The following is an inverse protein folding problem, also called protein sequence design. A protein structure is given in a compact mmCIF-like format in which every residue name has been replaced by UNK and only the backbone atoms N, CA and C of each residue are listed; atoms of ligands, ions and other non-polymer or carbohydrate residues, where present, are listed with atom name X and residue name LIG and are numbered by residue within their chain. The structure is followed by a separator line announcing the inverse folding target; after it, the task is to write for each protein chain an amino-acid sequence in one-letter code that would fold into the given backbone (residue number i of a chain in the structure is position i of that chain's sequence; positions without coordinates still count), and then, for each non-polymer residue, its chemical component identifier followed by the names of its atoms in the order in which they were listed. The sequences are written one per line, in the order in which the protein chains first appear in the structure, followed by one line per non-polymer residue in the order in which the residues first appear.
data_IF_495641148660
#
_entry.id   IF_495641148660
#
_cell.length_a   1.000
_cell.length_b   1.000
_cell.length_c   1.000
_cell.angle_alpha   90.00
_cell.angle_beta   90.00
_cell.angle_gamma   90.00
#
_symmetry.space_group_name_H-M   'P 1'
#
loop_
_entity.id
_entity.type
_entity.pdbx_description
1 polymer ?
#
# COMPACT_ATOMS: atom_id res chain seq x y z
N UNK A 1 22.71 22.30 1.49
CA UNK A 1 21.67 23.38 2.64
C UNK A 1 20.87 24.11 1.32
N UNK A 2 19.92 23.27 0.99
CA UNK A 2 18.76 23.69 0.19
C UNK A 2 17.16 23.89 0.61
N UNK A 3 17.33 25.42 0.59
CA UNK A 3 16.06 26.15 1.73
C UNK A 3 14.56 25.28 1.51
N UNK A 4 13.88 24.78 2.12
CA UNK A 4 12.79 24.40 2.49
C UNK A 4 11.70 25.86 1.95
N UNK A 5 10.85 26.02 0.76
CA UNK A 5 10.36 27.03 0.80
C UNK A 5 8.90 27.33 1.59
N UNK A 6 8.30 27.70 1.88
CA UNK A 6 6.75 27.91 3.21
C UNK A 6 5.56 27.43 1.91
N UNK A 7 4.63 26.81 2.43
CA UNK A 7 3.28 26.62 1.57
C UNK A 7 3.01 28.24 1.37
N UNK A 8 2.66 28.80 0.29
CA UNK A 8 2.41 29.67 -0.09
C UNK A 8 0.51 29.67 0.00
N UNK A 9 -0.32 30.66 0.46
CA UNK A 9 -1.87 30.26 0.41
C UNK A 9 -2.53 30.44 -0.76
N UNK A 10 -3.49 29.70 -0.55
CA UNK A 10 -3.91 28.96 -1.80
C UNK A 10 -4.91 30.14 -2.37
N UNK A 11 -4.93 30.33 -3.99
CA UNK A 11 -5.30 31.19 -5.00
C UNK A 11 -6.43 31.04 -4.45
N UNK A 12 -7.00 32.60 -4.62
CA UNK A 12 -8.35 32.50 -4.57
C UNK A 12 -8.94 32.69 -5.99
N UNK A 13 -10.58 32.82 -5.82
CA UNK A 13 -11.54 31.99 -6.76
C UNK A 13 -11.04 32.86 -7.97
N UNK A 14 -10.76 34.40 -7.92
CA UNK A 14 -10.44 35.23 -8.87
C UNK A 14 -9.03 34.96 -9.64
N UNK A 15 -8.49 34.26 -9.30
CA UNK A 15 -7.35 34.04 -10.36
C UNK A 15 -7.58 32.53 -10.76
N UNK A 16 -8.44 31.92 -10.58
CA UNK A 16 -8.87 30.64 -11.68
C UNK A 16 -9.35 31.24 -12.54
N UNK A 17 -10.43 32.36 -12.26
CA UNK A 17 -11.08 32.79 -13.56
C UNK A 17 -10.31 33.63 -14.54
N UNK A 18 -9.01 34.47 -14.15
CA UNK A 18 -8.26 34.85 -15.23
C UNK A 18 -7.67 33.83 -15.99
N UNK A 19 -7.46 32.44 -15.77
CA UNK A 19 -6.49 31.62 -16.63
C UNK A 19 -7.53 31.08 -17.54
N UNK A 20 -8.74 31.33 -17.16
CA UNK A 20 -10.07 30.82 -18.69
C UNK A 20 -10.12 31.20 -19.45
N UNK A 21 -9.60 32.96 -19.60
CA UNK A 21 -9.85 33.74 -20.83
C UNK A 21 -8.74 33.88 -21.67
N UNK A 22 -7.57 33.05 -21.53
CA UNK A 22 -6.50 33.18 -22.45
C UNK A 22 -6.01 31.75 -23.17
N UNK A 23 -6.79 30.83 -22.85
CA UNK A 23 -6.50 29.94 -24.17
C UNK A 23 -7.59 29.57 -25.02
N UNK A 24 -7.52 29.87 -25.86
CA UNK A 24 -8.13 30.19 -27.60
C UNK A 24 -8.55 28.35 -27.36
N UNK A 25 -10.01 27.82 -27.84
CA UNK A 25 -11.03 27.08 -27.69
C UNK A 25 -10.58 26.06 -29.09
N UNK A 26 -9.31 25.54 -29.27
CA UNK A 26 -9.38 24.64 -30.56
C UNK A 26 -8.33 23.19 -30.16
N UNK A 27 -8.09 22.92 -28.60
CA UNK A 27 -7.17 21.77 -28.48
C UNK A 27 -8.24 20.61 -28.17
N UNK A 28 -9.04 19.93 -28.80
CA UNK A 28 -10.27 19.10 -28.86
C UNK A 28 -9.06 17.93 -27.80
N UNK A 29 -8.97 18.12 -26.75
CA UNK A 29 -8.72 17.04 -25.63
C UNK A 29 -9.88 15.69 -26.17
N UNK A 30 -9.34 15.07 -27.05
CA UNK A 30 -10.01 13.64 -26.88
C UNK A 30 -9.66 12.75 -25.77
N UNK A 31 -10.28 12.98 -24.71
CA UNK A 31 -10.32 12.14 -23.58
C UNK A 31 -10.90 10.82 -24.07
N UNK A 32 -10.37 9.86 -24.41
CA UNK A 32 -10.75 8.65 -25.21
C UNK A 32 -11.98 8.30 -24.31
N UNK A 33 -13.11 8.16 -24.98
CA UNK A 33 -14.24 7.37 -24.52
C UNK A 33 -14.33 6.55 -23.50
N UNK A 34 -13.26 5.77 -23.71
CA UNK A 34 -12.89 4.35 -22.86
C UNK A 34 -12.72 4.68 -21.58
N UNK A 35 -12.42 5.67 -20.90
CA UNK A 35 -11.98 5.75 -19.59
C UNK A 35 -13.00 6.25 -19.02
N UNK A 36 -14.03 6.86 -19.51
CA UNK A 36 -15.83 7.26 -19.00
C UNK A 36 -16.50 5.98 -19.02
N UNK A 37 -16.71 4.87 -20.15
CA UNK A 37 -17.90 4.11 -20.26
C UNK A 37 -17.33 3.04 -19.45
N UNK A 38 -16.77 2.43 -18.66
CA UNK A 38 -16.45 1.61 -17.51
C UNK A 38 -17.12 1.63 -16.20
N UNK A 39 -18.49 0.99 -15.85
CA UNK A 39 -18.54 1.34 -15.00
C UNK A 39 -18.04 0.53 -13.95
N UNK A 40 -17.42 1.20 -12.58
CA UNK A 40 -16.82 0.65 -11.27
C UNK A 40 -17.31 -0.35 -11.35
N UNK A 41 -16.32 -1.38 -11.24
CA UNK A 41 -16.78 -2.95 -10.94
C UNK A 41 -16.90 -2.91 -9.75
N UNK A 42 -18.08 -3.43 -9.21
CA UNK A 42 -18.15 -3.46 -7.87
C UNK A 42 -17.86 -5.41 -7.86
N UNK A 43 -17.27 -5.28 -7.10
CA UNK A 43 -16.55 -7.12 -6.58
C UNK A 43 -17.76 -8.02 -6.41
N UNK A 44 -17.43 -8.39 -7.49
CA UNK A 44 -18.97 -9.28 -7.23
C UNK A 44 -18.14 -10.93 -6.86
N UNK A 45 -19.22 -11.28 -5.88
CA UNK A 45 -18.48 -12.75 -5.53
C UNK A 45 -17.63 -13.66 -6.32
N UNK A 46 -17.72 -13.35 -7.31
CA UNK A 46 -17.42 -14.17 -8.76
C UNK A 46 -16.16 -13.62 -8.89
N UNK A 47 -15.74 -12.19 -9.34
CA UNK A 47 -14.25 -11.61 -9.25
C UNK A 47 -13.47 -12.04 -8.54
N UNK A 48 -13.66 -12.18 -7.12
CA UNK A 48 -13.01 -12.88 -5.70
C UNK A 48 -12.97 -13.98 -6.18
N UNK A 49 -13.64 -14.49 -6.32
CA UNK A 49 -13.56 -16.41 -6.72
C UNK A 49 -12.61 -16.57 -7.71
N UNK A 50 -12.64 -15.52 -9.16
CA UNK A 50 -11.83 -15.83 -10.41
C UNK A 50 -10.26 -15.13 -9.48
N UNK A 51 -10.16 -14.31 -8.66
CA UNK A 51 -8.59 -13.62 -8.42
C UNK A 51 -8.34 -15.09 -7.42
N UNK A 52 -9.04 -15.54 -6.50
CA UNK A 52 -8.56 -16.58 -6.00
C UNK A 52 -8.04 -17.72 -6.72
N UNK A 53 -8.34 -17.72 -8.08
CA UNK A 53 -8.10 -19.09 -8.87
C UNK A 53 -7.19 -18.69 -9.53
N UNK A 54 -6.86 -17.34 -10.09
CA UNK A 54 -5.72 -17.13 -10.56
C UNK A 54 -4.41 -17.03 -9.71
N UNK A 55 -4.61 -16.66 -8.20
CA UNK A 55 -3.35 -16.98 -7.68
C UNK A 55 -3.44 -18.58 -6.91
N UNK A 56 -3.88 -19.37 -7.07
CA UNK A 56 -3.81 -20.79 -7.16
C UNK A 56 -2.44 -20.70 -8.68
N UNK A 57 -2.39 -20.18 -9.77
CA UNK A 57 -1.35 -20.76 -10.78
C UNK A 57 -0.22 -19.99 -10.06
N UNK A 58 -0.03 -19.68 -8.81
CA UNK A 58 1.61 -18.71 -8.30
C UNK A 58 2.01 -19.98 -7.68
N UNK A 59 2.69 -21.07 -7.93
CA UNK A 59 3.13 -21.77 -7.10
C UNK A 59 2.98 -21.49 -5.36
N UNK A 60 3.46 -21.51 -4.05
CA UNK A 60 3.65 -21.78 -2.90
C UNK A 60 4.32 -20.67 -2.59
N UNK A 61 5.35 -20.04 -3.04
CA UNK A 61 6.46 -19.25 -2.73
C UNK A 61 5.74 -18.25 -3.57
N UNK A 62 5.20 -17.95 -4.35
CA UNK A 62 4.67 -16.63 -5.12
C UNK A 62 3.71 -16.08 -4.03
N UNK A 63 2.54 -17.28 -3.11
CA UNK A 63 1.46 -16.97 -2.42
C UNK A 63 2.32 -16.65 -0.85
N UNK A 64 3.64 -16.75 -0.56
CA UNK A 64 4.12 -16.20 0.86
C UNK A 64 4.51 -14.84 0.49
N UNK A 65 5.22 -14.52 -0.74
CA UNK A 65 4.95 -12.76 -1.06
C UNK A 65 3.78 -11.89 -1.15
N UNK A 66 2.86 -12.32 -1.56
CA UNK A 66 1.49 -11.67 -1.55
C UNK A 66 0.55 -11.42 -0.48
N UNK A 67 1.05 -10.13 0.40
CA UNK A 67 0.79 -9.42 1.39
C UNK A 67 -0.95 -9.47 1.42
N UNK A 68 -1.45 -9.89 0.60
CA UNK A 68 -3.23 -10.36 0.55
C UNK A 68 -3.85 -11.50 0.91
N UNK A 69 -2.80 -12.24 0.39
CA UNK A 69 -3.25 -13.91 0.71
C UNK A 69 -2.12 -14.33 2.04
N UNK A 70 -1.25 -13.68 1.98
CA UNK A 70 0.05 -14.71 3.08
C UNK A 70 -0.67 -14.74 4.32
N UNK A 71 -0.56 -15.45 4.92
CA UNK A 71 -0.96 -15.76 5.95
C UNK A 71 -0.10 -16.52 7.36
N UNK A 72 1.10 -16.23 6.49
CA UNK A 72 2.21 -16.50 7.30
C UNK A 72 2.30 -18.06 7.95
N UNK A 73 2.54 -18.29 9.40
CA UNK A 73 2.47 -19.52 9.78
C UNK A 73 1.21 -19.56 10.38
N UNK A 74 0.12 -18.76 9.91
CA UNK A 74 -1.43 -19.10 10.08
C UNK A 74 -2.33 -20.24 9.52
N UNK A 75 -1.38 -20.31 8.26
CA UNK A 75 -1.76 -21.46 6.77
C UNK A 75 -2.51 -22.84 7.77
N UNK A 76 -2.86 -23.41 7.63
CA UNK A 76 -3.61 -24.68 7.93
C UNK A 76 -2.82 -25.55 7.24
N UNK A 77 -3.11 -27.36 8.11
CA UNK A 77 -2.00 -28.10 7.00
C UNK A 77 -2.71 -28.82 6.01
N UNK A 78 -4.08 -28.66 5.80
CA UNK A 78 -4.72 -28.67 4.45
C UNK A 78 -4.37 -27.61 3.26
N UNK A 79 -4.33 -26.64 3.99
CA UNK A 79 -4.29 -25.23 2.81
C UNK A 79 -2.69 -25.08 2.71
N UNK A 80 -1.90 -25.84 3.60
CA UNK A 80 -0.10 -26.04 3.05
C UNK A 80 0.07 -26.90 2.03
N UNK A 81 -0.65 -28.16 2.58
CA UNK A 81 -1.01 -29.56 1.03
C UNK A 81 -1.36 -28.48 -0.26
N UNK A 82 -2.84 -27.74 0.04
CA UNK A 82 -3.52 -27.77 -1.47
C UNK A 82 -2.41 -26.46 -2.18
N UNK A 83 -1.77 -25.73 -1.34
CA UNK A 83 -0.66 -24.60 -1.90
C UNK A 83 0.61 -24.86 -2.29
N UNK A 84 0.56 -25.92 -2.12
CA UNK A 84 2.19 -26.48 -1.80
C UNK A 84 3.15 -25.41 -0.93
N UNK A 85 2.73 -25.19 -0.02
CA UNK A 85 3.54 -24.79 1.10
C UNK A 85 4.15 -25.71 2.10
N UNK A 86 4.08 -27.02 1.97
CA UNK A 86 4.89 -27.99 2.74
C UNK A 86 5.88 -27.92 2.49
N UNK A 87 7.28 -27.87 4.00
CA UNK A 87 8.45 -27.70 3.62
C UNK A 87 8.70 -25.96 3.66
N UNK A 88 7.96 -25.25 3.26
CA UNK A 88 8.32 -23.41 3.29
C UNK A 88 7.74 -22.77 4.06
N UNK A 89 7.47 -23.38 5.37
CA UNK A 89 6.68 -23.05 6.59
C UNK A 89 6.97 -23.74 7.70
N UNK A 90 7.60 -23.21 8.43
CA UNK A 90 7.82 -23.96 10.35
C UNK A 90 6.78 -25.10 10.58
N UNK A 91 6.69 -26.34 11.09
CA UNK A 91 5.77 -27.07 10.96
C UNK A 91 4.29 -26.88 12.00
N UNK A 92 4.57 -26.22 12.79
CA UNK A 92 3.49 -25.20 13.64
C UNK A 92 2.72 -24.63 13.04
N UNK A 93 1.50 -24.63 13.19
CA UNK A 93 0.10 -23.64 12.75
C UNK A 93 0.07 -22.75 13.61
N UNK A 94 0.33 -21.71 13.75
CA UNK A 94 0.03 -20.48 14.86
C UNK A 94 -1.41 -19.74 14.30
N UNK A 95 -2.34 -19.44 15.40
CA UNK A 95 -3.54 -18.72 15.58
C UNK A 95 -2.66 -17.07 14.67
N UNK A 96 -4.17 -16.25 14.81
CA UNK A 96 -3.20 -14.95 14.31
C UNK A 96 -2.81 -14.00 15.61
N UNK A 97 -3.64 -14.47 17.05
CA UNK A 97 -3.45 -13.78 18.05
C UNK A 97 -2.07 -14.25 18.53
N UNK A 98 -1.23 -15.51 18.14
CA UNK A 98 -0.11 -16.24 18.74
C UNK A 98 1.26 -15.44 17.61
N UNK A 99 0.46 -14.92 16.29
CA UNK A 99 1.41 -14.03 15.27
C UNK A 99 1.75 -12.75 15.76
N UNK A 100 0.37 -12.09 16.49
CA UNK A 100 0.35 -10.80 17.15
C UNK A 100 1.53 -10.65 18.02
N UNK A 101 1.12 -11.64 19.15
CA UNK A 101 2.31 -11.58 20.72
C UNK A 101 3.51 -11.73 20.50
N UNK A 102 3.66 -12.13 19.15
CA UNK A 102 5.70 -12.35 18.32
C UNK A 102 5.51 -11.25 18.25
N UNK A 103 4.79 -10.20 17.23
CA UNK A 103 4.83 -9.29 16.23
C UNK A 103 5.51 -8.04 17.29
N UNK A 104 4.36 -7.97 18.33
CA UNK A 104 3.79 -6.95 19.19
C UNK A 104 5.17 -7.07 20.04
N UNK A 105 5.72 -7.89 20.90
CA UNK A 105 7.30 -8.38 21.01
C UNK A 105 8.32 -7.62 20.18
N UNK A 106 8.18 -7.74 19.02
CA UNK A 106 9.53 -7.56 18.44
C UNK A 106 9.64 -5.62 18.13
N UNK A 107 8.09 -5.37 17.77
CA UNK A 107 7.75 -4.14 17.97
C UNK A 107 8.61 -3.21 19.54
N UNK A 108 8.33 -3.95 20.37
CA UNK A 108 8.29 -3.43 21.51
C UNK A 108 9.59 -3.39 22.31
N UNK A 109 10.76 -3.77 21.04
CA UNK A 109 12.25 -4.08 21.20
C UNK A 109 12.26 -2.97 20.54
N UNK A 110 11.30 -2.34 19.55
CA UNK A 110 12.53 -0.99 19.27
C UNK A 110 12.21 0.29 20.19
N UNK A 111 13.35 0.76 19.87
CA UNK A 111 13.39 2.25 21.05
C UNK A 111 12.61 3.38 20.71
N UNK A 112 12.43 4.18 19.36
CA UNK A 112 11.72 4.74 18.69
C UNK A 112 10.52 4.67 17.89
N UNK A 113 9.97 5.51 17.83
CA UNK A 113 8.57 5.37 17.20
C UNK A 113 9.03 5.12 15.61
N UNK A 114 9.63 5.74 15.22
CA UNK A 114 10.36 5.43 13.78
C UNK A 114 10.52 4.21 13.34
N UNK A 115 11.46 3.63 14.25
CA UNK A 115 11.89 2.37 14.17
C UNK A 115 10.66 1.18 14.21
N UNK A 116 9.80 1.60 14.81
CA UNK A 116 8.29 0.60 15.02
C UNK A 116 8.22 0.99 14.37
N UNK A 117 7.59 2.18 13.43
CA UNK A 117 6.83 2.23 12.03
C UNK A 117 7.92 1.48 11.02
N UNK A 118 8.80 1.37 11.09
CA UNK A 118 9.84 0.47 9.94
C UNK A 118 9.43 -1.09 9.80
N UNK A 119 9.31 -1.34 11.47
CA UNK A 119 9.27 -2.60 11.57
C UNK A 119 7.05 -3.06 11.19
N UNK A 120 6.43 -2.21 11.19
CA UNK A 120 5.04 -2.02 10.77
C UNK A 120 5.01 -2.31 9.47
N UNK A 121 5.53 -1.45 8.85
CA UNK A 121 5.87 -1.17 7.35
C UNK A 121 6.54 -2.33 6.85
N UNK A 122 6.96 -3.29 7.69
CA UNK A 122 7.75 -4.80 7.04
C UNK A 122 6.59 -5.69 7.12
N UNK A 123 6.06 -5.56 8.58
CA UNK A 123 5.13 -6.33 8.68
C UNK A 123 3.44 -6.14 7.77
N UNK A 124 3.12 -4.92 7.07
CA UNK A 124 2.28 -4.51 6.09
C UNK A 124 2.46 -5.65 4.54
N UNK A 125 3.82 -5.09 4.27
CA UNK A 125 4.42 -5.76 3.37
C UNK A 125 4.28 -6.91 3.27
N UNK A 126 4.31 -8.09 3.82
CA UNK A 126 4.24 -9.17 4.50
C UNK A 126 2.95 -10.13 4.41
N UNK A 127 1.94 -9.24 5.16
CA UNK A 127 0.99 -9.63 5.76
C UNK A 127 0.16 -8.69 6.49
N UNK A 128 -0.54 -7.98 5.68
CA UNK A 128 -1.33 -7.18 5.65
C UNK A 128 -2.75 -7.17 6.86
N UNK A 129 -3.09 -8.39 7.02
CA UNK A 129 -4.02 -8.47 7.50
C UNK A 129 -3.54 -8.89 9.25
N UNK A 130 -2.69 -9.19 9.37
CA UNK A 130 -1.58 -9.06 10.66
C UNK A 130 -1.51 -7.79 11.15
N UNK A 131 -0.83 -6.86 10.25
CA UNK A 131 -0.56 -5.15 10.42
C UNK A 131 -1.88 -4.74 10.80
N UNK A 132 -3.08 -4.82 10.39
CA UNK A 132 -4.12 -4.09 10.66
C UNK A 132 -4.92 -4.42 11.92
N UNK A 133 -4.18 -5.89 12.14
CA UNK A 133 -4.57 -6.77 13.56
C UNK A 133 -4.21 -6.15 15.04
N UNK A 134 -2.57 -5.34 14.56
CA UNK A 134 -2.04 -4.91 15.38
C UNK A 134 -2.76 -3.39 15.69
N UNK A 135 -2.72 -2.47 14.72
CA UNK A 135 -3.11 -1.27 14.32
C UNK A 135 -4.66 -1.14 15.48
N UNK A 136 -5.48 -2.33 15.24
CA UNK A 136 -6.77 -2.75 15.70
C UNK A 136 -6.61 -3.14 17.41
N UNK A 137 -5.85 -3.80 17.71
CA UNK A 137 -5.16 -4.13 19.19
C UNK A 137 -5.67 -2.96 20.53
N UNK A 138 -5.24 -1.79 19.66
CA UNK A 138 -5.11 -0.38 20.51
C UNK A 138 -4.48 0.84 19.81
N UNK A 139 -5.85 1.04 19.31
CA UNK A 139 -5.68 2.20 18.23
C UNK A 139 -5.85 3.60 19.12
N UNK A 140 -5.39 4.21 20.07
CA UNK A 140 -4.91 5.16 20.33
C UNK A 140 -3.53 5.17 20.54
N UNK A 141 -2.82 4.35 20.80
CA UNK A 141 -1.55 3.71 21.06
C UNK A 141 -0.34 3.32 19.73
N UNK A 142 -1.58 2.64 18.91
CA UNK A 142 -0.90 2.09 17.51
C UNK A 142 -1.04 3.05 16.42
N UNK A 143 -1.94 4.18 16.76
CA UNK A 143 -2.17 5.17 15.31
C UNK A 143 -1.29 6.23 14.96
N UNK A 144 -0.50 6.91 16.14
CA UNK A 144 0.18 7.48 16.10
C UNK A 144 1.86 7.00 15.44
N UNK A 145 2.21 5.64 16.12
CA UNK A 145 3.15 5.10 15.04
C UNK A 145 3.02 5.36 13.50
N UNK A 146 2.23 5.37 13.01
CA UNK A 146 1.91 4.91 11.52
C UNK A 146 1.38 6.55 10.81
N UNK A 147 0.88 7.24 11.67
CA UNK A 147 0.43 8.73 11.28
C UNK A 147 1.11 9.33 11.77
N UNK A 148 0.43 10.64 12.11
CA UNK A 148 1.41 12.25 12.53
C UNK A 148 1.48 11.73 14.52
N UNK A 149 2.63 11.71 14.81
CA UNK A 149 3.62 12.71 14.26
C UNK A 149 4.71 11.96 13.47
N UNK A 150 4.77 10.19 13.44
CA UNK A 150 5.81 9.69 13.30
C UNK A 150 5.54 9.47 11.66
N UNK A 151 4.71 9.66 10.91
CA UNK A 151 4.68 9.59 9.50
C UNK A 151 5.08 11.07 8.32
N UNK A 152 5.27 12.01 9.45
CA UNK A 152 6.04 13.30 9.65
C UNK A 152 7.19 13.01 8.85
N UNK A 153 7.97 12.16 10.09
CA UNK A 153 9.72 12.06 9.90
C UNK A 153 9.76 10.94 9.73
N UNK A 154 9.18 10.14 9.24
CA UNK A 154 9.46 8.94 7.72
C UNK A 154 9.56 9.62 6.39
N UNK A 155 8.62 10.74 6.22
CA UNK A 155 8.14 11.80 5.05
C UNK A 155 9.44 12.70 5.11
N UNK A 156 10.59 12.97 5.68
CA UNK A 156 11.86 13.76 5.39
C UNK A 156 12.62 12.45 5.71
N UNK A 157 12.75 11.12 6.28
CA UNK A 157 13.22 10.37 5.81
C UNK A 157 12.93 9.14 4.93
N UNK A 158 12.04 9.76 4.03
CA UNK A 158 12.11 8.89 3.10
C UNK A 158 12.50 8.11 1.80
N UNK A 159 13.92 8.23 1.67
CA UNK A 159 15.14 7.69 0.95
C UNK A 159 15.77 6.95 1.95
N UNK A 160 15.85 7.43 3.05
CA UNK A 160 16.28 6.07 3.53
C UNK A 160 15.31 4.88 3.73
N UNK A 161 14.35 5.14 3.93
CA UNK A 161 13.52 3.99 4.00
C UNK A 161 12.50 3.70 3.23
N UNK A 162 12.90 3.68 1.80
CA UNK A 162 12.26 3.46 0.47
C UNK A 162 12.71 1.70 0.33
N UNK A 163 11.63 0.67 0.04
CA UNK A 163 12.38 -0.22 0.01
C UNK A 163 11.68 -1.16 -1.50
N UNK A 164 10.64 -1.15 -1.51
CA UNK A 164 9.54 -1.44 -2.52
C UNK A 164 7.85 -0.01 -2.83
N UNK A 165 7.49 -0.21 -4.15
CA UNK A 165 6.77 1.15 -3.95
C UNK A 165 5.44 0.15 -3.48
N UNK A 166 5.22 1.40 -2.59
CA UNK A 166 3.63 1.14 -2.08
C UNK A 166 2.75 2.06 -2.54
N UNK A 167 2.93 2.89 -3.18
CA UNK A 167 1.90 4.04 -3.78
C UNK A 167 2.79 4.23 -5.30
N UNK A 168 1.99 5.61 -6.28
CA UNK A 168 2.72 5.95 -7.15
C UNK A 168 3.31 7.30 -7.16
N UNK A 169 4.27 7.16 -6.92
CA UNK A 169 5.62 8.00 -7.70
C UNK A 169 5.37 9.06 -8.75
N UNK A 170 5.04 10.78 -8.58
CA UNK A 170 4.83 11.33 -9.79
C UNK A 170 6.08 12.35 -9.33
N UNK A 171 6.52 12.83 -10.33
CA UNK A 171 7.55 14.38 -10.32
C UNK A 171 7.72 14.93 -11.20
N UNK A 172 8.18 15.58 -11.38
CA UNK A 172 7.42 17.24 -12.28
C UNK A 172 8.60 16.89 -13.66
N UNK A 173 9.24 15.64 -13.95
CA UNK A 173 9.93 14.82 -14.96
C UNK A 173 9.02 14.13 -15.81
N UNK A 174 7.68 13.69 -15.21
CA UNK A 174 7.04 12.89 -15.42
C UNK A 174 5.67 13.98 -16.15
N UNK A 175 6.15 14.86 -16.49
CA UNK A 175 4.99 16.03 -17.62
C UNK A 175 5.16 15.31 -19.11
N UNK A 176 3.66 15.30 -19.67
CA UNK A 176 3.25 14.26 -20.31
C UNK A 176 3.43 13.04 -20.70
N UNK A 177 3.86 12.47 -19.64
CA UNK A 177 3.86 11.08 -19.68
C UNK A 177 3.17 10.28 -18.20
N UNK A 178 2.15 11.10 -17.26
CA UNK A 178 1.97 10.89 -16.34
C UNK A 178 0.14 9.77 -16.50
N UNK A 179 -0.09 9.59 -17.81
CA UNK A 179 -1.19 8.35 -18.09
C UNK A 179 0.04 7.15 -18.44
N UNK A 180 0.77 7.31 -18.69
CA UNK A 180 1.61 6.08 -18.61
C UNK A 180 2.03 4.95 -17.22
N UNK A 181 2.41 6.33 -16.30
CA UNK A 181 2.49 5.93 -14.98
C UNK A 181 1.73 5.09 -14.32
N UNK A 182 0.27 5.91 -14.59
CA UNK A 182 -0.81 5.32 -14.47
C UNK A 182 -1.14 4.00 -14.93
N UNK A 183 -0.96 3.54 -16.06
CA UNK A 183 -1.08 2.03 -16.28
C UNK A 183 -0.12 1.42 -16.21
N UNK A 184 0.92 1.64 -15.72
CA UNK A 184 2.35 0.84 -15.00
C UNK A 184 1.58 0.48 -13.37
N UNK A 185 0.80 1.09 -12.94
CA UNK A 185 0.02 0.98 -11.55
C UNK A 185 -0.39 -0.50 -11.67
N UNK A 186 -0.03 -1.77 -10.90
CA UNK A 186 -0.82 -3.24 -10.45
C UNK A 186 -1.98 -2.49 -10.18
N UNK A 187 -3.15 -3.14 -11.15
CA UNK A 187 -4.78 -3.70 -11.01
C UNK A 187 -5.01 -4.85 -10.26
#
# INVERSE_FOLDING_TARGET
MEALLPFGPMASTATLNRLKKGLSLNTRFRLSSRIMSQPRRVHTEHDSVQYAIKQNEHGGAARLRDLYSNKGTGFTMDERKKFGLKGLLPPTVHTLEEQFKRIKHQIDLKETNFAKLIELANVRQRNERLFYYYIMSDLMKNIPLVYTPTVGEACQKFSMMFRRPEGLTLSIEDKGSVEECIENWPR
#
